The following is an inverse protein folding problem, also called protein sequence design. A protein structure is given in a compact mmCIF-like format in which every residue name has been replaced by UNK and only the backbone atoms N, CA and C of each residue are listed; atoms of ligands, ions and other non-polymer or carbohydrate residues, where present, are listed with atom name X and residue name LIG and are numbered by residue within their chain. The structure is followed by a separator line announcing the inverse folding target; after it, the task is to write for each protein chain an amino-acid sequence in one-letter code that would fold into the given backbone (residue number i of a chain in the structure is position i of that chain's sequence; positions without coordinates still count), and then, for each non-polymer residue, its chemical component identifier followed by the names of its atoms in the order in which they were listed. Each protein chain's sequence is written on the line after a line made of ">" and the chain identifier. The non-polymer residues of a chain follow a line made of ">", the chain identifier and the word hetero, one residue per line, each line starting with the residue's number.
data_IF_140635968330
#
_entry.id   IF_140635968330
#
_cell.length_a   1.000
_cell.length_b   1.000
_cell.length_c   1.000
_cell.angle_alpha   90.00
_cell.angle_beta   90.00
_cell.angle_gamma   90.00
#
_symmetry.space_group_name_H-M   'P 1'
#
loop_
_entity.id
_entity.type
_entity.pdbx_description
1 polymer ?
#
# COMPACT_ATOMS: atom_id res chain seq x y z
N UNK A 1 7.81 -10.65 8.74
CA UNK A 1 6.21 -11.18 8.60
C UNK A 1 5.93 -11.40 10.40
N UNK A 2 5.24 -10.48 10.69
CA UNK A 2 5.34 -10.62 12.73
C UNK A 2 3.90 -11.59 12.69
N UNK A 3 4.22 -12.59 13.78
CA UNK A 3 3.02 -13.60 14.55
C UNK A 3 2.79 -13.08 15.35
N UNK A 4 1.24 -12.99 14.90
CA UNK A 4 0.80 -12.97 16.59
C UNK A 4 0.39 -13.86 17.35
N UNK A 5 0.28 -14.04 19.08
CA UNK A 5 -0.02 -14.55 19.79
C UNK A 5 -1.14 -16.07 19.06
N UNK A 6 -2.21 -15.52 18.59
CA UNK A 6 -3.26 -16.25 18.33
C UNK A 6 -2.50 -17.10 16.87
N UNK A 7 -1.48 -17.09 16.54
CA UNK A 7 -1.18 -17.84 14.34
C UNK A 7 -1.51 -17.44 13.57
N UNK A 8 -2.30 -16.17 13.64
CA UNK A 8 -2.80 -15.45 12.82
C UNK A 8 -1.14 -14.42 12.50
N UNK A 9 -1.20 -14.83 10.97
CA UNK A 9 0.13 -13.71 10.33
C UNK A 9 -0.28 -12.42 9.58
N UNK A 10 0.17 -11.49 9.65
CA UNK A 10 -0.48 -10.17 9.26
C UNK A 10 0.97 -9.42 8.44
N UNK A 11 0.22 -8.72 7.05
CA UNK A 11 0.82 -8.55 6.09
C UNK A 11 0.72 -6.99 5.66
N UNK A 12 1.14 -6.21 5.64
CA UNK A 12 1.29 -4.42 5.76
C UNK A 12 1.67 -4.12 4.20
N UNK A 13 0.37 -3.60 3.02
CA UNK A 13 0.53 -3.29 1.65
C UNK A 13 0.34 -1.88 1.66
N UNK A 14 1.14 -1.71 1.29
CA UNK A 14 0.80 0.41 1.01
C UNK A 14 0.00 0.33 -0.38
N UNK A 15 -0.81 1.29 -0.10
CA UNK A 15 -1.10 1.45 -1.53
C UNK A 15 -1.20 2.73 -2.23
N UNK A 16 -0.34 3.42 -2.54
CA UNK A 16 0.01 4.74 -2.96
C UNK A 16 -0.01 5.19 -4.79
N UNK A 17 0.06 6.60 -4.51
CA UNK A 17 0.09 7.37 -6.17
C UNK A 17 -0.83 8.57 -5.68
N UNK A 18 -1.02 9.24 -7.04
CA UNK A 18 -1.37 11.05 -6.38
C UNK A 18 -2.70 10.95 -5.67
N UNK A 19 -2.87 11.93 -5.43
CA UNK A 19 -4.91 12.42 -5.25
C UNK A 19 -5.41 11.88 -6.25
N UNK A 20 -6.48 11.70 -6.20
CA UNK A 20 -7.52 11.05 -6.68
C UNK A 20 -7.80 10.43 -7.95
N UNK A 21 -6.35 9.35 -8.06
CA UNK A 21 -6.10 8.43 -8.99
C UNK A 21 -7.26 7.27 -8.78
N UNK A 22 -7.66 7.14 -7.67
CA UNK A 22 -8.76 5.96 -7.56
C UNK A 22 -8.25 4.66 -6.34
N UNK A 23 -7.39 5.76 -5.79
CA UNK A 23 -7.30 4.38 -4.97
C UNK A 23 -8.16 3.82 -3.79
N UNK A 24 -8.70 4.51 -2.87
CA UNK A 24 -9.89 4.10 -1.77
C UNK A 24 -10.77 2.82 -3.00
N UNK A 25 -11.23 3.52 -4.48
CA UNK A 25 -11.86 2.66 -4.62
C UNK A 25 -11.58 1.35 -4.83
N UNK A 26 -10.21 1.52 -5.22
CA UNK A 26 -9.11 -0.05 -5.71
C UNK A 26 -9.06 -1.09 -4.34
N UNK A 27 -9.11 0.07 -3.07
CA UNK A 27 -9.19 -0.91 -2.09
C UNK A 27 -9.89 -1.20 -1.11
N UNK A 28 -11.52 -0.59 -1.46
CA UNK A 28 -12.74 -1.11 -1.53
C UNK A 28 -12.84 -2.14 -2.40
N UNK A 29 -12.62 -1.97 -3.58
CA UNK A 29 -12.96 -3.08 -4.24
C UNK A 29 -12.30 -4.52 -3.86
N UNK A 30 -11.16 -4.58 -3.59
CA UNK A 30 -10.30 -5.44 -3.29
C UNK A 30 -10.82 -6.56 -2.19
N UNK A 31 -11.25 -5.97 -0.71
CA UNK A 31 -12.08 -5.70 -0.03
C UNK A 31 -12.92 -6.28 0.51
N UNK A 32 -13.86 -5.58 -0.24
CA UNK A 32 -15.60 -5.85 -0.44
C UNK A 32 -15.94 -6.59 -1.61
N UNK A 33 -15.51 -6.99 -2.89
CA UNK A 33 -15.55 -7.13 -3.93
C UNK A 33 -17.11 -6.44 -4.38
N UNK A 34 -16.97 -5.00 -3.98
CA UNK A 34 -18.09 -4.63 -4.38
C UNK A 34 -17.34 -2.79 -5.22
N UNK A 35 -18.14 -2.02 -5.75
CA UNK A 35 -18.01 -1.09 -6.77
C UNK A 35 -18.47 0.55 -5.18
N UNK A 36 -17.44 1.44 -5.17
CA UNK A 36 -17.87 2.15 -4.34
C UNK A 36 -18.59 3.40 -5.02
N UNK A 37 -19.65 3.67 -4.38
CA UNK A 37 -20.22 4.05 -5.21
C UNK A 37 -20.00 5.77 -4.78
N UNK A 38 -19.31 6.14 -3.70
CA UNK A 38 -18.96 7.27 -2.90
C UNK A 38 -17.75 7.33 -2.81
N UNK A 39 -16.81 8.46 -3.27
CA UNK A 39 -15.43 8.15 -2.87
C UNK A 39 -15.16 9.75 -2.14
N UNK A 40 -14.64 9.93 -1.34
CA UNK A 40 -14.21 11.48 -0.63
C UNK A 40 -12.03 11.65 -0.66
N UNK A 41 -11.84 12.44 -0.52
CA UNK A 41 -10.67 12.50 -0.07
C UNK A 41 -9.99 11.74 0.85
N UNK A 42 -8.80 11.30 0.95
CA UNK A 42 -8.19 10.46 2.18
C UNK A 42 -7.71 11.60 2.86
N UNK A 43 -7.69 11.64 4.28
CA UNK A 43 -7.01 12.31 4.86
C UNK A 43 -6.32 11.79 6.09
N UNK A 44 -5.28 11.92 5.14
CA UNK A 44 -3.74 11.04 6.20
C UNK A 44 -3.79 10.17 5.48
N UNK A 45 -4.21 8.80 6.43
CA UNK A 45 -4.45 7.43 5.38
C UNK A 45 -5.21 6.40 5.79
N UNK A 46 -6.16 5.69 5.53
CA UNK A 46 -7.15 4.72 6.09
C UNK A 46 -7.12 3.38 5.67
N UNK A 47 -6.84 2.80 6.85
CA UNK A 47 -6.80 1.03 6.70
C UNK A 47 -8.00 -0.34 6.52
N UNK A 48 -7.48 -0.44 5.23
CA UNK A 48 -8.55 -1.62 5.40
C UNK A 48 -8.11 -3.30 5.70
N UNK A 49 -8.33 -4.47 6.25
CA UNK A 49 -8.28 -5.74 6.55
C UNK A 49 -8.97 -6.42 5.57
N UNK A 50 -8.39 -7.40 5.07
CA UNK A 50 -8.55 -8.55 4.29
C UNK A 50 -7.97 -9.74 4.68
N UNK A 51 -8.97 -10.86 4.95
CA UNK A 51 -8.52 -12.56 5.57
C UNK A 51 -7.98 -12.79 3.70
N UNK A 52 -6.77 -13.15 3.59
CA UNK A 52 -6.65 -14.31 2.59
C UNK A 52 -6.38 -15.50 3.16
N UNK A 53 -6.99 -16.53 2.61
CA UNK A 53 -6.21 -18.38 2.62
C UNK A 53 -5.55 -18.20 1.77
N UNK A 54 -4.01 -18.25 2.07
CA UNK A 54 -3.07 -18.50 1.48
C UNK A 54 -2.90 -20.34 1.27
N UNK A 55 -2.78 -20.79 0.32
CA UNK A 55 -2.80 -22.16 -0.13
C UNK A 55 -4.05 -23.23 0.47
N UNK A 56 -5.13 -22.64 0.64
CA UNK A 56 -6.25 -23.31 0.46
C UNK A 56 -6.75 -24.48 0.36
N UNK A 57 -6.50 -25.52 0.84
CA UNK A 57 -6.58 -26.90 1.07
C UNK A 57 -5.61 -27.57 0.50
N UNK A 58 -4.66 -27.25 0.88
CA UNK A 58 -3.02 -27.78 1.03
C UNK A 58 -2.45 -27.79 2.23
N UNK A 59 -1.52 -28.98 2.74
CA UNK A 59 -0.89 -28.87 3.62
C UNK A 59 0.00 -27.29 3.95
N UNK A 60 0.22 -26.53 3.30
CA UNK A 60 0.75 -25.19 3.77
C UNK A 60 -0.22 -24.08 4.02
N UNK A 61 -1.81 -24.46 3.98
CA UNK A 61 -2.78 -23.74 4.07
C UNK A 61 -2.31 -22.87 5.51
N UNK A 62 -2.92 -21.54 5.13
CA UNK A 62 -2.45 -20.21 6.33
C UNK A 62 -3.41 -19.16 6.18
N UNK A 63 -4.37 -18.76 7.51
CA UNK A 63 -4.22 -17.49 7.06
C UNK A 63 -3.85 -16.27 7.07
N UNK A 64 -3.94 -15.09 6.33
CA UNK A 64 -3.04 -13.92 6.41
C UNK A 64 -4.21 -12.93 6.35
N UNK A 65 -3.49 -11.96 7.57
CA UNK A 65 -4.61 -10.42 7.78
C UNK A 65 -3.53 -9.51 6.46
N UNK A 66 -4.09 -9.43 5.49
CA UNK A 66 -3.60 -8.69 4.54
C UNK A 66 -4.30 -7.09 4.83
N UNK A 67 -3.38 -6.33 5.65
CA UNK A 67 -3.93 -4.21 5.57
C UNK A 67 -3.50 -3.77 4.28
N UNK A 68 -4.40 -3.30 4.07
CA UNK A 68 -4.25 -2.08 2.79
C UNK A 68 -4.32 -0.67 3.07
N UNK A 69 -3.16 0.02 3.26
CA UNK A 69 -2.93 1.07 4.26
C UNK A 69 -2.86 2.60 2.94
N UNK A 70 -4.39 2.96 2.16
CA UNK A 70 -4.60 3.76 1.30
C UNK A 70 -3.81 5.21 2.11
N UNK A 71 -2.89 5.68 1.32
CA UNK A 71 -2.42 6.71 2.13
C UNK A 71 -2.66 8.03 0.94
N UNK A 72 -2.75 8.94 1.71
CA UNK A 72 -3.86 10.33 1.26
C UNK A 72 -2.54 10.82 0.25
N UNK A 73 -2.35 11.00 -0.77
CA UNK A 73 -1.83 11.54 -2.25
C UNK A 73 -1.54 13.19 -2.11
N UNK A 74 -2.56 14.04 -1.46
CA UNK A 74 -2.54 15.38 -1.17
C UNK A 74 -0.76 15.83 -0.73
N UNK A 75 -0.41 16.95 -1.67
CA UNK A 75 0.59 17.12 -0.78
C UNK A 75 0.69 17.95 0.51
N UNK A 76 -0.66 18.57 0.89
CA UNK A 76 -0.26 19.16 1.88
C UNK A 76 -0.48 18.38 3.34
N UNK A 77 -0.11 17.00 2.68
CA UNK A 77 0.19 16.28 4.04
C UNK A 77 1.24 14.91 3.79
N UNK A 78 2.24 15.56 2.79
CA UNK A 78 3.73 14.99 2.54
C UNK A 78 4.52 14.74 3.91
N UNK A 79 4.55 16.05 4.78
CA UNK A 79 5.58 15.57 5.55
C UNK A 79 4.95 14.59 6.70
N UNK A 80 4.07 14.28 6.39
CA UNK A 80 3.52 13.10 7.55
C UNK A 80 3.10 11.73 6.99
N UNK A 81 3.43 11.85 6.00
CA UNK A 81 2.92 10.63 4.92
C UNK A 81 4.03 9.31 5.57
N UNK A 82 5.44 10.03 5.87
CA UNK A 82 6.27 9.04 6.23
C UNK A 82 6.29 8.38 7.37
N UNK A 83 5.40 8.49 8.31
CA UNK A 83 4.87 7.69 9.49
C UNK A 83 4.18 6.60 9.42
N UNK A 84 3.52 6.53 8.22
CA UNK A 84 2.29 4.65 7.88
C UNK A 84 3.31 4.30 6.90
N UNK A 85 4.78 4.49 6.65
CA UNK A 85 5.29 3.74 5.63
C UNK A 85 6.32 2.66 5.83
N UNK A 86 6.84 2.29 7.51
CA UNK A 86 7.49 1.27 8.00
C UNK A 86 6.44 0.24 9.26
N UNK A 87 6.28 -0.32 9.44
CA UNK A 87 7.27 -1.76 8.02
C UNK A 87 6.20 -1.79 7.05
N UNK A 88 6.64 -2.22 6.17
CA UNK A 88 6.05 -2.85 4.80
C UNK A 88 6.46 -4.22 4.14
N UNK A 89 5.63 -4.84 3.66
CA UNK A 89 5.89 -6.45 3.03
C UNK A 89 5.45 -5.85 1.70
N UNK A 90 4.54 -4.79 1.48
CA UNK A 90 4.67 -5.02 -0.62
C UNK A 90 3.64 -3.70 -0.42
N UNK A 91 4.22 -3.18 -1.84
CA UNK A 91 3.63 -1.56 -2.40
C UNK A 91 2.72 -2.00 -3.51
N UNK A 92 1.75 -1.12 -3.76
CA UNK A 92 0.95 -1.32 -5.11
C UNK A 92 0.65 0.61 -4.96
N UNK A 93 1.25 0.68 -7.00
CA UNK A 93 1.21 1.95 -7.16
C UNK A 93 0.12 2.10 -8.33
N UNK A 94 -0.54 3.03 -7.76
CA UNK A 94 -1.72 3.51 -8.55
C UNK A 94 -2.00 4.73 -9.41
N UNK A 95 -2.16 4.22 -10.62
CA UNK A 95 -2.48 6.01 -11.62
C UNK A 95 -3.84 5.48 -11.97
N UNK A 96 -3.99 6.93 -12.73
CA UNK A 96 -4.87 6.90 -13.53
C UNK A 96 -4.71 6.97 -14.45
N UNK A 97 -5.07 6.02 -15.80
CA UNK A 97 -5.23 5.99 -16.85
C UNK A 97 -5.16 7.49 -18.06
N UNK A 98 -6.56 7.96 -17.84
CA UNK A 98 -6.81 9.35 -17.97
C UNK A 98 -5.90 10.22 -17.63
N UNK A 99 -4.37 10.02 -16.75
CA UNK A 99 -3.90 11.31 -16.36
C UNK A 99 -2.83 10.94 -15.90
N UNK A 100 -1.61 10.88 -17.92
CA UNK A 100 -0.47 10.62 -17.99
C UNK A 100 0.83 11.03 -16.80
N UNK A 101 0.12 12.38 -15.81
CA UNK A 101 0.95 13.24 -14.84
C UNK A 101 0.91 11.93 -13.74
N UNK A 102 -0.09 11.33 -13.62
CA UNK A 102 0.00 10.03 -12.25
C UNK A 102 0.59 9.24 -12.56
N UNK A 103 1.36 8.66 -13.93
CA UNK A 103 1.84 7.61 -13.72
C UNK A 103 3.24 7.94 -14.38
N UNK A 104 3.72 9.04 -15.06
CA UNK A 104 5.15 9.46 -14.57
C UNK A 104 5.38 9.82 -12.88
N UNK A 105 4.47 10.27 -11.88
CA UNK A 105 4.59 10.32 -10.65
C UNK A 105 5.03 8.93 -9.95
N UNK A 106 4.69 7.94 -10.58
CA UNK A 106 4.68 6.60 -9.74
C UNK A 106 5.88 6.09 -8.96
N UNK A 107 7.11 6.74 -10.32
CA UNK A 107 8.53 6.66 -9.83
C UNK A 107 9.06 7.72 -8.15
N UNK A 108 8.65 8.42 -8.21
CA UNK A 108 8.71 9.34 -6.68
C UNK A 108 7.69 8.63 -5.81
N UNK A 109 6.50 8.26 -6.31
CA UNK A 109 5.87 7.31 -4.85
C UNK A 109 6.82 6.16 -4.16
N UNK A 110 6.83 5.60 -5.07
CA UNK A 110 8.06 4.32 -5.14
C UNK A 110 9.30 4.59 -4.14
N UNK A 111 9.60 5.18 -4.79
CA UNK A 111 11.31 6.11 -3.99
C UNK A 111 11.17 6.99 -2.26
N UNK A 112 9.78 7.17 -2.45
CA UNK A 112 9.48 7.99 -0.80
C UNK A 112 9.34 6.66 -0.32
N UNK A 113 8.67 6.16 -0.70
CA UNK A 113 8.46 4.88 0.47
C UNK A 113 10.06 4.03 0.33
N UNK A 114 10.44 3.51 -0.38
CA UNK A 114 11.81 2.97 -0.47
C UNK A 114 12.74 3.83 0.58
N UNK A 115 12.98 5.48 0.38
CA UNK A 115 14.03 5.76 1.22
C UNK A 115 13.71 5.76 3.00
N UNK A 116 12.25 5.99 2.88
CA UNK A 116 11.92 5.88 4.25
C UNK A 116 12.03 4.74 5.19
N UNK A 117 12.10 3.67 4.57
CA UNK A 117 12.31 2.09 4.85
C UNK A 117 13.15 1.86 4.89
N UNK A 118 14.31 2.48 4.41
CA UNK A 118 15.81 2.38 4.45
C UNK A 118 16.21 3.59 5.31
N UNK A 119 15.82 4.25 5.99
CA UNK A 119 16.42 5.50 6.78
C UNK A 119 17.55 4.81 8.26
N UNK A 120 17.30 3.34 8.46
CA UNK A 120 18.20 2.60 8.71
C UNK A 120 19.04 1.91 8.54
N UNK A 121 19.18 1.43 7.57
CA UNK A 121 19.95 0.51 6.79
C UNK A 121 20.70 0.78 5.63
N UNK A 122 21.79 1.11 5.28
CA UNK A 122 22.45 2.00 4.74
C UNK A 122 22.56 1.22 3.23
N UNK A 123 21.98 0.84 2.84
CA UNK A 123 21.67 0.53 1.30
C UNK A 123 21.33 0.56 -0.04
N UNK A 124 21.34 2.07 -0.73
CA UNK A 124 20.76 2.22 -1.67
C UNK A 124 20.50 2.00 -2.61
N UNK A 125 21.08 0.77 -3.52
CA UNK A 125 21.47 0.53 -4.42
C UNK A 125 20.73 -0.39 -5.79
N UNK A 126 20.22 -1.91 -4.89
CA UNK A 126 19.54 -2.34 -5.90
C UNK A 126 18.62 -2.57 -6.49
N UNK A 127 17.48 -1.74 -6.33
CA UNK A 127 15.90 -1.72 -6.62
C UNK A 127 15.69 -0.03 -7.58
N UNK A 128 16.35 1.03 -7.17
CA UNK A 128 16.11 1.99 -8.03
C UNK A 128 16.49 1.72 -10.07
N UNK A 129 17.64 1.11 -10.08
CA UNK A 129 18.20 0.76 -10.82
C UNK A 129 17.64 0.26 -12.14
N UNK A 130 16.42 -0.68 -11.72
CA UNK A 130 15.69 -1.69 -12.71
C UNK A 130 14.05 -0.76 -12.88
N UNK A 131 14.06 0.09 -12.45
CA UNK A 131 12.79 1.06 -12.73
C UNK A 131 12.40 1.80 -13.84
#
# INVERSE_FOLDING_TARGET
>A
MSRHANGLNKVKVLVVGDSGVGKTSLVYLLVHGKVLTKSSWTIGCSVEVKVHEYREGSPGHRPYFVELWDIGGNNSHKAARHLFYAPVHGIILVHDLTNRKSQQNLRQWLLEVLLREKGNTGSRDALVDNF
#
